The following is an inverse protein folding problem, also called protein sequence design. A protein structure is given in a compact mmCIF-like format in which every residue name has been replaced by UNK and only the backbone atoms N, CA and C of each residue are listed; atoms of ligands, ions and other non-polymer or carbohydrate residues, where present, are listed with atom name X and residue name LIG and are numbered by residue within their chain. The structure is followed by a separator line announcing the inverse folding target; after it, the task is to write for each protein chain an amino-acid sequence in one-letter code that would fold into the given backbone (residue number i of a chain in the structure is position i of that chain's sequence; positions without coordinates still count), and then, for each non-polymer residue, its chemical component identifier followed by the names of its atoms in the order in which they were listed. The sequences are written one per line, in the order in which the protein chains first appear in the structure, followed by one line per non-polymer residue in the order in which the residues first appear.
data_IF_528657653800
#
_entry.id   IF_528657653800
#
_cell.length_a   1.000
_cell.length_b   1.000
_cell.length_c   1.000
_cell.angle_alpha   90.00
_cell.angle_beta   90.00
_cell.angle_gamma   90.00
#
_symmetry.space_group_name_H-M   'P 1'
#
loop_
_entity.id
_entity.type
_entity.pdbx_description
1 polymer ?
#
# COMPACT_ATOMS: atom_id res chain seq x y z
N UNK A 1 31.78 -14.10 59.90
CA UNK A 1 32.77 -14.80 59.79
C UNK A 1 33.26 -15.09 58.20
N UNK A 2 34.68 -14.78 58.09
CA UNK A 2 35.41 -15.62 56.85
C UNK A 2 35.18 -14.62 55.64
N UNK A 3 35.69 -13.45 55.19
CA UNK A 3 37.17 -13.01 54.69
C UNK A 3 36.73 -13.67 52.90
N UNK A 4 37.57 -12.87 51.98
CA UNK A 4 38.10 -11.22 51.76
C UNK A 4 38.29 -11.16 50.78
N UNK A 5 39.42 -9.79 50.53
CA UNK A 5 40.29 -9.62 49.17
C UNK A 5 39.66 -9.70 47.46
N UNK A 6 39.67 -8.68 46.89
CA UNK A 6 41.19 -8.03 46.87
C UNK A 6 40.97 -6.79 45.48
N UNK A 7 41.44 -5.64 45.58
CA UNK A 7 42.00 -4.69 44.53
C UNK A 7 42.58 -4.55 43.55
N UNK A 8 42.33 -3.86 42.44
CA UNK A 8 43.28 -3.59 41.47
C UNK A 8 43.45 -4.32 40.41
N UNK A 9 43.79 -3.94 38.60
CA UNK A 9 44.12 -3.51 38.15
C UNK A 9 43.17 -3.07 36.57
N UNK A 10 43.25 -1.98 36.89
CA UNK A 10 42.63 -1.40 35.40
C UNK A 10 43.45 -1.10 33.68
N UNK A 11 42.89 -1.31 33.18
CA UNK A 11 43.53 -0.66 31.32
C UNK A 11 43.02 -0.92 30.57
N UNK A 12 42.38 0.09 29.77
CA UNK A 12 41.50 0.08 28.26
C UNK A 12 40.19 0.93 27.71
N UNK A 13 40.45 1.71 27.88
CA UNK A 13 39.23 3.10 27.19
C UNK A 13 38.90 2.28 25.54
N UNK A 14 37.72 3.01 25.54
CA UNK A 14 36.48 4.50 25.67
C UNK A 14 35.16 4.23 25.91
N UNK A 15 34.65 4.84 26.45
CA UNK A 15 33.37 5.72 26.24
C UNK A 15 32.54 5.94 24.96
N UNK A 16 31.54 5.05 24.85
CA UNK A 16 30.30 5.42 23.80
C UNK A 16 28.86 5.34 24.50
N UNK A 17 28.91 4.58 25.34
CA UNK A 17 27.63 4.50 25.76
C UNK A 17 26.55 5.16 26.46
N UNK A 18 27.35 6.13 27.21
CA UNK A 18 26.26 7.24 28.11
C UNK A 18 25.46 8.30 27.68
N UNK A 19 26.18 8.52 26.22
CA UNK A 19 24.72 9.72 25.24
C UNK A 19 23.99 9.37 25.10
N UNK A 20 23.30 7.96 25.05
CA UNK A 20 22.09 6.95 24.60
C UNK A 20 20.96 7.18 26.01
N UNK A 21 21.46 7.17 26.88
CA UNK A 21 20.31 6.57 27.78
C UNK A 21 19.55 8.08 28.18
N UNK A 22 20.03 8.77 28.52
CA UNK A 22 19.72 10.62 28.86
C UNK A 22 18.92 10.92 27.67
N UNK A 23 18.73 10.48 26.41
CA UNK A 23 17.73 11.05 25.29
C UNK A 23 16.56 10.03 25.16
N UNK A 24 16.61 8.67 25.98
CA UNK A 24 15.10 7.81 26.09
C UNK A 24 14.55 8.09 27.62
N UNK A 25 14.89 8.62 28.44
CA UNK A 25 14.05 9.12 29.80
C UNK A 25 13.62 10.30 30.06
N UNK A 26 13.55 11.05 28.34
CA UNK A 26 13.30 12.59 28.72
C UNK A 26 11.63 12.31 28.03
N UNK A 27 11.31 11.27 27.21
CA UNK A 27 10.04 11.02 26.17
C UNK A 27 9.11 10.35 26.97
N UNK A 28 9.12 10.00 28.28
CA UNK A 28 8.14 9.10 29.03
C UNK A 28 7.59 9.65 30.49
N UNK A 29 7.86 11.49 30.47
CA UNK A 29 7.50 11.44 31.52
C UNK A 29 6.47 12.81 30.93
N UNK A 30 5.07 12.62 30.61
CA UNK A 30 3.97 13.26 30.64
C UNK A 30 3.67 13.67 32.01
N UNK A 31 3.95 14.66 32.85
CA UNK A 31 4.12 15.61 34.27
C UNK A 31 3.17 17.07 33.83
N UNK A 32 2.36 17.12 34.48
CA UNK A 32 1.08 17.78 34.74
C UNK A 32 1.63 19.54 34.63
N UNK A 33 1.34 20.49 34.28
CA UNK A 33 1.33 21.61 34.17
C UNK A 33 0.80 22.64 35.35
N UNK A 34 2.04 23.46 36.33
CA UNK A 34 1.29 24.02 37.64
C UNK A 34 0.97 25.35 36.55
N UNK A 35 -0.63 26.01 36.67
CA UNK A 35 -1.01 27.14 36.24
C UNK A 35 -0.40 28.60 37.75
N UNK A 36 0.03 29.03 36.71
CA UNK A 36 0.12 30.98 37.26
C UNK A 36 1.04 31.58 36.26
N UNK A 37 1.36 32.81 36.20
CA UNK A 37 0.38 34.06 36.48
C UNK A 37 0.90 35.10 35.26
N UNK A 38 -0.12 35.87 35.19
CA UNK A 38 -0.01 37.18 34.07
C UNK A 38 0.58 37.87 34.16
N UNK A 39 1.65 38.51 33.76
CA UNK A 39 1.92 40.06 33.38
C UNK A 39 2.49 40.14 31.89
N UNK A 40 2.74 41.46 31.07
CA UNK A 40 2.77 41.99 30.11
C UNK A 40 3.48 42.31 29.71
N UNK A 41 4.46 42.47 28.65
CA UNK A 41 5.49 43.42 28.00
C UNK A 41 5.58 43.17 26.76
N UNK A 42 5.23 43.86 25.69
CA UNK A 42 4.93 43.79 24.10
C UNK A 42 7.04 43.76 23.91
N UNK A 43 7.49 42.58 23.20
CA UNK A 43 8.35 43.04 22.45
C UNK A 43 8.31 41.67 21.02
N UNK A 44 7.87 42.01 20.19
CA UNK A 44 7.50 41.95 19.06
C UNK A 44 9.07 41.11 18.36
N UNK A 45 9.27 39.71 18.23
CA UNK A 45 10.10 39.21 17.56
C UNK A 45 10.08 38.73 16.33
N UNK A 46 10.47 39.11 15.35
CA UNK A 46 10.05 39.82 13.45
C UNK A 46 10.23 38.04 12.86
N UNK A 47 9.25 38.24 12.10
CA UNK A 47 9.12 37.37 10.96
C UNK A 47 10.46 36.23 10.44
N UNK A 48 10.39 35.26 10.41
CA UNK A 48 11.07 34.70 9.57
C UNK A 48 10.78 33.50 9.94
N UNK A 49 9.55 32.88 9.90
CA UNK A 49 9.51 30.93 10.16
C UNK A 49 9.34 31.06 8.69
N UNK A 50 10.40 30.49 7.90
CA UNK A 50 10.49 29.62 6.38
C UNK A 50 9.42 28.63 6.81
N UNK A 51 8.29 28.82 5.92
CA UNK A 51 7.31 27.42 6.17
C UNK A 51 8.09 26.64 5.49
N UNK A 52 8.84 25.52 6.59
CA UNK A 52 9.15 24.19 5.96
C UNK A 52 7.91 23.66 4.76
N UNK A 53 7.76 23.63 3.72
CA UNK A 53 7.21 23.27 2.79
C UNK A 53 6.87 21.63 2.98
N UNK A 54 5.80 20.68 3.47
CA UNK A 54 5.79 19.98 4.33
C UNK A 54 6.04 19.15 3.00
N UNK A 55 6.80 17.92 2.98
CA UNK A 55 7.34 17.42 1.85
C UNK A 55 6.03 16.42 1.62
N UNK A 56 5.66 16.78 0.37
CA UNK A 56 4.62 15.61 -0.19
C UNK A 56 5.16 14.35 -0.14
N UNK A 57 4.74 13.23 -0.01
CA UNK A 57 5.11 11.80 -0.44
C UNK A 57 5.30 11.90 -1.89
N UNK A 58 5.92 10.92 -2.58
CA UNK A 58 6.14 10.67 -3.99
C UNK A 58 5.04 10.29 -4.81
N UNK A 59 4.08 9.56 -4.20
CA UNK A 59 2.95 8.98 -4.07
C UNK A 59 2.11 9.93 -5.11
N UNK A 60 1.83 11.20 -4.06
CA UNK A 60 1.26 12.05 -4.41
C UNK A 60 1.45 13.25 -4.94
N UNK A 61 3.44 13.28 -5.12
CA UNK A 61 3.97 14.46 -5.81
C UNK A 61 3.49 13.84 -7.68
N UNK A 62 3.76 12.77 -8.03
CA UNK A 62 3.65 12.27 -9.08
C UNK A 62 2.49 11.33 -9.02
N UNK A 63 1.13 12.06 -8.59
CA UNK A 63 -0.14 11.54 -9.68
C UNK A 63 -0.55 11.89 -10.26
N UNK A 64 -0.93 11.33 -11.26
CA UNK A 64 -1.73 11.53 -12.64
C UNK A 64 -2.63 13.05 -12.58
N UNK A 65 -2.32 14.13 -13.46
CA UNK A 65 -3.27 15.00 -12.84
C UNK A 65 -4.22 15.14 -14.83
N UNK A 66 -3.40 14.55 -15.76
CA UNK A 66 -4.92 14.53 -16.92
C UNK A 66 -4.86 12.71 -17.13
N UNK A 67 -5.94 12.43 -17.85
CA UNK A 67 -6.02 11.59 -18.09
C UNK A 67 -4.81 10.68 -18.45
N UNK A 68 -3.98 11.34 -19.69
CA UNK A 68 -2.92 11.21 -20.47
C UNK A 68 -1.95 10.71 -19.52
N UNK A 69 -1.46 10.83 -18.80
CA UNK A 69 -0.41 10.56 -17.54
C UNK A 69 -0.87 9.34 -17.07
N UNK A 70 -2.06 8.43 -17.17
CA UNK A 70 -2.35 7.36 -16.37
C UNK A 70 -1.55 6.19 -17.13
N UNK A 71 -1.02 5.74 -16.53
CA UNK A 71 -0.18 4.03 -17.47
C UNK A 71 -0.90 3.29 -17.36
N UNK A 72 -0.62 2.88 -18.48
CA UNK A 72 -0.90 1.68 -19.31
C UNK A 72 -2.14 0.98 -18.93
N UNK A 73 -3.43 1.95 -19.37
CA UNK A 73 -4.87 1.17 -19.14
C UNK A 73 -5.80 2.43 -20.21
N UNK A 74 -4.46 1.44 -21.50
CA UNK A 74 -5.43 2.36 -22.65
C UNK A 74 -7.07 2.24 -22.91
N UNK A 75 -7.62 1.11 -22.75
CA UNK A 75 -8.74 0.51 -22.88
C UNK A 75 -9.79 1.70 -22.24
N UNK A 76 -9.48 1.43 -20.83
CA UNK A 76 -9.94 2.65 -20.17
C UNK A 76 -9.99 3.95 -20.29
N UNK A 77 -8.27 4.32 -20.44
CA UNK A 77 -8.43 5.62 -20.70
C UNK A 77 -9.26 6.58 -21.97
N UNK A 78 -9.11 5.48 -23.52
CA UNK A 78 -9.72 5.69 -24.63
C UNK A 78 -11.13 6.04 -24.26
N UNK A 79 -12.04 4.82 -23.76
CA UNK A 79 -13.10 5.17 -23.28
C UNK A 79 -13.76 6.08 -22.52
N UNK A 80 -13.02 6.27 -21.58
CA UNK A 80 -13.32 7.51 -20.49
C UNK A 80 -13.05 8.99 -21.38
N UNK A 81 -11.96 8.96 -22.08
CA UNK A 81 -12.08 10.02 -23.03
C UNK A 81 -13.49 10.02 -24.04
N UNK A 82 -13.22 9.28 -24.90
CA UNK A 82 -14.88 9.41 -25.13
C UNK A 82 -16.09 9.73 -24.28
N UNK A 83 -16.50 9.26 -23.68
CA UNK A 83 -17.55 9.50 -22.08
C UNK A 83 -17.29 10.82 -21.89
N UNK A 84 -16.21 11.34 -21.82
CA UNK A 84 -15.85 12.70 -21.30
C UNK A 84 -16.19 13.85 -22.70
N UNK A 85 -15.70 13.87 -23.74
CA UNK A 85 -16.27 14.47 -24.52
C UNK A 85 -17.65 14.26 -25.34
N UNK A 86 -18.34 13.31 -24.80
CA UNK A 86 -20.20 12.82 -25.22
C UNK A 86 -20.92 13.85 -23.81
N UNK A 87 -21.67 13.93 -23.97
CA UNK A 87 -23.02 15.02 -23.28
C UNK A 87 -22.92 14.31 -21.75
N UNK A 88 -22.98 12.94 -22.09
CA UNK A 88 -23.70 11.98 -20.84
C UNK A 88 -22.74 10.89 -20.26
N UNK A 89 -22.00 11.20 -19.59
CA UNK A 89 -21.54 10.13 -18.21
C UNK A 89 -22.11 9.51 -17.99
N UNK A 90 -21.92 7.83 -18.02
CA UNK A 90 -22.89 6.92 -17.27
C UNK A 90 -21.80 7.34 -15.74
N UNK A 91 -22.50 6.34 -15.05
CA UNK A 91 -22.24 6.33 -13.32
C UNK A 91 -21.49 5.07 -14.16
N UNK A 92 -20.11 4.92 -12.89
CA UNK A 92 -18.53 4.34 -13.23
C UNK A 92 -18.36 3.24 -11.95
N UNK A 93 -18.06 2.12 -12.86
CA UNK A 93 -17.24 1.21 -11.38
C UNK A 93 -16.27 1.22 -11.91
N UNK A 94 -15.37 1.48 -10.96
CA UNK A 94 -13.49 1.01 -11.51
C UNK A 94 -13.53 0.12 -10.43
N UNK A 95 -12.76 -1.17 -10.99
CA UNK A 95 -12.18 -2.29 -9.81
C UNK A 95 -11.09 -2.78 -10.85
N UNK A 96 -9.98 -3.43 -9.56
CA UNK A 96 -9.20 -4.40 -9.89
C UNK A 96 -8.17 -4.15 -8.67
N UNK A 97 -6.86 -4.71 -8.91
CA UNK A 97 -5.99 -4.73 -8.11
C UNK A 97 -5.36 -3.33 -7.08
N UNK A 98 -5.12 -2.87 -5.97
CA UNK A 98 -4.62 -2.01 -5.53
C UNK A 98 -3.77 -1.44 -6.25
N UNK A 99 -2.71 -0.38 -6.32
CA UNK A 99 -1.99 0.74 -6.56
C UNK A 99 -1.74 0.75 -8.22
N UNK A 100 -3.09 0.18 -8.97
CA UNK A 100 -3.47 0.25 -10.53
C UNK A 100 -4.13 1.99 -11.25
N UNK A 101 -4.00 2.76 -9.52
CA UNK A 101 -4.57 3.97 -10.50
C UNK A 101 -6.02 4.68 -10.90
N UNK A 102 -6.85 3.59 -10.18
CA UNK A 102 -7.87 3.92 -10.07
C UNK A 102 -8.67 4.92 -9.62
N UNK A 103 -7.96 5.36 -8.04
CA UNK A 103 -8.22 6.57 -7.77
C UNK A 103 -8.07 8.08 -8.62
N UNK A 104 -6.53 8.03 -9.04
CA UNK A 104 -6.15 9.01 -10.02
C UNK A 104 -6.69 8.82 -11.57
N UNK A 105 -7.35 8.24 -11.93
CA UNK A 105 -7.85 8.30 -13.33
C UNK A 105 -8.97 8.82 -13.04
N UNK A 106 -10.20 8.83 -11.75
CA UNK A 106 -11.42 9.35 -11.65
C UNK A 106 -11.03 11.15 -11.27
N UNK A 107 -10.14 11.27 -10.31
CA UNK A 107 -9.69 12.57 -10.27
C UNK A 107 -9.10 13.65 -11.16
N UNK A 108 -8.04 12.50 -12.25
CA UNK A 108 -7.56 13.70 -13.45
C UNK A 108 -8.91 13.72 -14.97
N UNK A 109 -9.71 12.72 -15.03
CA UNK A 109 -10.91 12.54 -15.51
C UNK A 109 -11.59 13.83 -15.39
N UNK A 110 -11.92 14.13 -14.16
CA UNK A 110 -12.53 15.34 -13.23
C UNK A 110 -12.09 16.32 -13.22
N UNK A 111 -10.71 16.40 -13.02
CA UNK A 111 -9.96 17.54 -13.24
C UNK A 111 -10.15 18.17 -14.80
N UNK A 112 -9.79 16.88 -15.40
CA UNK A 112 -10.07 17.54 -16.99
C UNK A 112 -11.55 18.07 -17.49
N UNK A 113 -12.58 17.54 -16.98
CA UNK A 113 -13.32 18.51 -17.00
C UNK A 113 -14.28 19.36 -16.49
N UNK A 114 -14.19 19.67 -15.05
CA UNK A 114 -14.44 20.28 -14.72
C UNK A 114 -13.39 21.59 -14.86
N UNK A 115 -12.21 21.59 -14.79
CA UNK A 115 -10.91 22.36 -14.56
C UNK A 115 -10.42 23.26 -13.18
N UNK A 116 -9.71 23.66 -12.85
CA UNK A 116 -9.09 23.33 -11.30
C UNK A 116 -10.22 24.12 -10.13
N UNK A 117 -11.20 25.38 -10.72
CA UNK A 117 -11.55 26.09 -9.96
C UNK A 117 -13.48 25.37 -9.90
N UNK A 118 -13.52 24.87 -10.86
CA UNK A 118 -14.94 24.09 -10.31
C UNK A 118 -14.70 22.33 -9.77
N UNK A 119 -13.38 22.03 -9.77
CA UNK A 119 -12.77 20.95 -9.03
C UNK A 119 -13.70 20.34 -7.86
N UNK A 120 -13.04 22.28 -6.70
CA UNK A 120 -13.48 21.85 -5.75
C UNK A 120 -15.47 21.82 -5.27
N UNK A 121 -15.80 22.54 -5.84
CA UNK A 121 -17.25 22.58 -5.79
C UNK A 121 -18.04 21.85 -6.78
N UNK A 122 -17.62 20.55 -7.98
CA UNK A 122 -18.40 19.54 -8.46
C UNK A 122 -17.60 18.34 -7.96
N UNK A 123 -16.77 18.38 -7.49
CA UNK A 123 -16.30 16.56 -7.07
C UNK A 123 -16.40 16.74 -5.67
N UNK A 124 -16.89 15.65 -5.15
CA UNK A 124 -17.14 15.01 -3.84
C UNK A 124 -16.42 13.76 -3.65
N UNK A 125 -15.31 13.15 -3.11
CA UNK A 125 -15.03 12.49 -2.76
C UNK A 125 -14.70 12.30 -1.06
N UNK A 126 -15.43 11.02 -1.06
CA UNK A 126 -15.46 10.16 0.08
C UNK A 126 -15.14 8.86 0.00
N UNK A 127 -13.98 8.62 1.11
CA UNK A 127 -13.31 7.26 1.51
C UNK A 127 -14.68 6.53 2.75
N UNK A 128 -15.29 5.77 1.55
CA UNK A 128 -16.35 5.22 2.35
C UNK A 128 -15.79 3.91 3.58
N UNK A 129 -14.25 3.37 3.89
CA UNK A 129 -13.99 3.30 4.83
C UNK A 129 -14.10 3.85 6.05
N UNK A 130 -13.32 5.12 5.74
CA UNK A 130 -13.36 6.17 7.36
C UNK A 130 -14.94 6.87 7.62
N UNK A 131 -15.48 6.93 7.00
CA UNK A 131 -17.02 7.45 6.96
C UNK A 131 -18.11 6.22 7.12
N UNK A 132 -18.04 5.52 8.10
CA UNK A 132 -18.49 3.64 8.47
C UNK A 132 -20.20 3.99 8.42
N UNK A 133 -20.44 5.44 8.93
CA UNK A 133 -21.71 5.35 9.50
C UNK A 133 -22.63 5.50 7.88
N UNK A 134 -23.48 4.70 8.08
CA UNK A 134 -24.63 4.68 6.87
C UNK A 134 -25.49 6.05 6.61
N UNK A 135 -25.64 7.06 8.03
CA UNK A 135 -26.49 8.42 7.96
C UNK A 135 -25.34 9.17 7.01
N UNK A 136 -24.33 9.40 7.91
CA UNK A 136 -22.96 10.19 7.27
C UNK A 136 -22.83 10.12 5.78
N UNK A 137 -22.65 9.03 4.85
CA UNK A 137 -22.56 9.38 3.96
C UNK A 137 -23.59 9.42 2.83
N UNK A 138 -25.09 8.73 3.66
CA UNK A 138 -26.26 8.95 3.22
C UNK A 138 -26.78 10.75 3.11
N UNK A 139 -26.54 11.17 4.21
CA UNK A 139 -26.54 12.70 3.88
C UNK A 139 -25.81 13.51 3.94
N UNK A 140 -24.53 13.66 3.84
CA UNK A 140 -22.90 14.19 2.39
C UNK A 140 -23.77 13.88 0.96
N UNK A 141 -23.70 12.26 0.68
CA UNK A 141 -23.72 12.76 -0.61
C UNK A 141 -25.62 13.25 -1.09
N UNK A 142 -26.73 13.06 -0.35
CA UNK A 142 -27.66 13.29 -0.36
C UNK A 142 -28.01 15.58 -0.97
N UNK A 143 -27.04 15.67 0.59
CA UNK A 143 -26.88 17.06 0.60
C UNK A 143 -25.85 17.79 -0.94
N UNK A 144 -25.24 16.85 -1.09
CA UNK A 144 -24.14 17.27 -2.40
C UNK A 144 -24.93 17.31 -3.66
N UNK A 145 -25.36 16.39 -3.82
CA UNK A 145 -26.93 15.99 -5.04
C UNK A 145 -27.54 17.11 -5.25
N UNK A 146 -28.26 17.23 -4.18
CA UNK A 146 -29.22 18.35 -4.17
C UNK A 146 -28.82 19.83 -4.50
N UNK A 147 -27.98 20.72 -4.27
CA UNK A 147 -27.33 21.19 -4.72
C UNK A 147 -27.15 20.84 -5.96
N UNK A 148 -27.46 22.21 -6.65
CA UNK A 148 -27.65 22.29 -8.35
C UNK A 148 -26.35 23.14 -8.82
N UNK A 149 -26.38 22.00 -9.81
CA UNK A 149 -24.73 22.90 -10.79
C UNK A 149 -25.10 24.10 -11.63
N UNK A 150 -24.66 25.16 -12.22
CA UNK A 150 -24.39 25.89 -12.97
C UNK A 150 -24.09 25.51 -14.41
N UNK A 151 -24.56 25.46 -15.42
CA UNK A 151 -24.25 24.71 -16.56
C UNK A 151 -22.85 26.25 -17.99
N UNK A 152 -22.72 26.85 -17.12
CA UNK A 152 -21.56 27.78 -17.57
C UNK A 152 -20.70 27.77 -16.83
N UNK A 153 -19.06 27.76 -17.20
CA UNK A 153 -18.12 28.39 -16.06
C UNK A 153 -18.22 30.04 -16.07
N UNK A 154 -17.73 30.71 -15.42
CA UNK A 154 -17.76 32.08 -14.95
C UNK A 154 -17.16 32.60 -16.27
N UNK A 155 -16.19 32.17 -17.14
CA UNK A 155 -15.31 32.19 -18.49
C UNK A 155 -16.25 32.49 -19.38
N UNK A 156 -17.19 31.71 -19.35
CA UNK A 156 -18.35 31.78 -20.81
C UNK A 156 -18.24 29.95 -21.56
N UNK A 157 -17.45 28.89 -21.27
CA UNK A 157 -16.93 27.93 -21.52
C UNK A 157 -18.26 27.08 -21.09
N UNK A 158 -18.71 26.19 -22.08
CA UNK A 158 -19.36 25.06 -21.43
C UNK A 158 -19.02 24.11 -20.65
N UNK A 159 -20.27 23.70 -19.46
CA UNK A 159 -19.24 22.82 -18.06
C UNK A 159 -20.75 21.83 -18.14
N UNK A 160 -20.48 20.48 -18.53
CA UNK A 160 -21.16 19.85 -18.20
C UNK A 160 -22.23 19.96 -16.47
N UNK A 161 -23.43 20.19 -16.79
CA UNK A 161 -24.59 20.43 -15.54
C UNK A 161 -25.03 19.46 -14.88
N UNK A 162 -23.46 18.65 -14.52
CA UNK A 162 -23.47 17.72 -13.60
C UNK A 162 -22.52 17.88 -12.58
N UNK A 163 -22.62 16.77 -11.57
CA UNK A 163 -21.27 16.68 -10.76
C UNK A 163 -20.92 15.37 -10.39
N UNK A 164 -19.83 14.92 -9.86
CA UNK A 164 -19.06 13.63 -9.94
C UNK A 164 -19.05 13.38 -7.99
N UNK A 165 -19.80 12.44 -7.88
CA UNK A 165 -19.63 11.68 -6.17
C UNK A 165 -18.46 10.53 -6.45
N UNK A 166 -17.64 10.62 -6.11
CA UNK A 166 -16.57 9.47 -6.10
C UNK A 166 -16.52 9.05 -4.54
N UNK A 167 -16.98 7.55 -4.69
CA UNK A 167 -16.68 6.88 -3.31
C UNK A 167 -15.78 5.71 -3.22
N UNK A 168 -14.60 5.87 -2.98
CA UNK A 168 -13.37 4.99 -2.99
C UNK A 168 -13.55 3.92 -1.77
N UNK A 169 -13.12 2.61 -1.93
CA UNK A 169 -13.20 1.42 -1.07
C UNK A 169 -14.89 1.26 -1.08
N UNK A 170 -15.29 1.20 -1.83
CA UNK A 170 -17.34 1.18 -1.89
C UNK A 170 -17.30 -0.51 -1.26
N UNK A 171 -16.20 -1.09 -1.96
CA UNK A 171 -15.99 -3.05 -0.93
C UNK A 171 -16.78 -3.29 0.46
N UNK A 172 -15.89 -1.99 0.97
CA UNK A 172 -15.99 -1.82 2.67
C UNK A 172 -17.03 -1.54 2.79
N UNK A 173 -18.05 -1.04 2.38
CA UNK A 173 -19.77 -1.02 2.88
C UNK A 173 -20.42 -1.98 3.13
N UNK A 174 -21.42 -1.55 3.98
CA UNK A 174 -22.18 -3.02 4.33
C UNK A 174 -23.31 -2.95 3.12
N UNK A 175 -23.80 -3.76 2.83
CA UNK A 175 -25.32 -4.22 1.85
C UNK A 175 -25.99 -3.49 2.47
N UNK A 176 -26.49 -2.85 3.51
CA UNK A 176 -27.68 -1.89 4.06
C UNK A 176 -27.52 -0.62 3.13
N UNK A 177 -25.78 -0.05 3.46
CA UNK A 177 -25.71 1.21 2.87
C UNK A 177 -25.43 1.25 1.48
N UNK A 178 -25.14 -0.16 0.66
CA UNK A 178 -24.99 -0.19 -0.65
C UNK A 178 -26.64 0.19 -1.70
N UNK A 179 -27.87 -0.50 -0.17
CA UNK A 179 -29.33 -0.12 -0.98
C UNK A 179 -29.62 0.98 -0.28
N UNK A 180 -28.50 1.92 0.46
CA UNK A 180 -29.04 3.15 0.41
C UNK A 180 -28.83 3.80 -0.26
N UNK A 181 -27.87 3.87 -1.08
CA UNK A 181 -26.60 4.45 -2.05
C UNK A 181 -27.68 4.26 -3.01
N UNK A 182 -28.39 3.27 -3.69
CA UNK A 182 -28.52 2.83 -4.71
C UNK A 182 -29.99 3.13 -5.32
N UNK A 183 -31.09 3.65 -3.82
CA UNK A 183 -32.08 4.95 -4.14
C UNK A 183 -31.86 6.25 -4.28
N UNK A 184 -30.58 6.43 -3.64
CA UNK A 184 -29.82 7.93 -3.87
C UNK A 184 -29.55 8.02 -5.35
N UNK A 185 -29.05 7.47 -5.75
CA UNK A 185 -28.45 7.12 -7.23
C UNK A 185 -29.27 7.16 -8.83
N UNK A 186 -30.61 6.27 -8.15
CA UNK A 186 -32.01 6.50 -8.84
C UNK A 186 -32.64 8.00 -8.83
N UNK A 187 -32.63 8.79 -7.51
CA UNK A 187 -33.39 9.78 -7.52
C UNK A 187 -32.70 11.07 -8.13
N UNK A 188 -31.26 10.87 -8.05
CA UNK A 188 -30.36 12.14 -8.21
C UNK A 188 -29.65 11.59 -9.72
N UNK A 189 -29.83 10.69 -10.88
CA UNK A 189 -29.05 10.51 -11.88
C UNK A 189 -29.03 12.06 -12.76
N UNK A 190 -30.27 12.71 -12.30
CA UNK A 190 -30.23 14.08 -13.69
C UNK A 190 -28.85 15.12 -13.14
N UNK A 191 -28.87 15.10 -11.70
CA UNK A 191 -27.91 16.05 -11.13
C UNK A 191 -26.31 15.40 -11.00
N UNK A 192 -26.25 14.53 -10.27
CA UNK A 192 -24.97 13.66 -10.16
C UNK A 192 -25.15 12.99 -10.98
N UNK A 193 -23.42 12.23 -10.88
CA UNK A 193 -22.97 10.88 -11.13
C UNK A 193 -22.10 10.64 -10.52
N UNK A 194 -22.14 9.23 -10.54
CA UNK A 194 -21.07 8.36 -9.30
C UNK A 194 -20.52 7.54 -9.87
N UNK A 195 -19.04 7.51 -9.24
CA UNK A 195 -17.96 6.68 -9.26
C UNK A 195 -17.39 5.92 -7.98
N UNK A 196 -17.88 4.86 -8.45
CA UNK A 196 -18.09 4.10 -7.37
C UNK A 196 -16.09 3.43 -7.99
N UNK A 197 -15.33 3.30 -6.29
CA UNK A 197 -14.30 2.59 -6.61
C UNK A 197 -13.87 1.31 -5.99
N UNK A 198 -13.79 0.26 -6.30
CA UNK A 198 -13.60 -1.21 -5.25
C UNK A 198 -12.19 -1.35 -5.55
N UNK A 199 -12.14 -3.02 -4.76
CA UNK A 199 -10.92 -4.04 -5.11
C UNK A 199 -11.95 -5.29 -6.24
N UNK A 200 -12.86 -5.62 -5.27
CA UNK A 200 -13.07 -6.71 -5.05
C UNK A 200 -15.22 -6.14 -5.50
N UNK A 201 -15.76 -6.66 -7.21
CA UNK A 201 -16.68 -6.29 -7.69
C UNK A 201 -17.84 -7.33 -7.00
N UNK A 202 -17.77 -8.56 -6.94
CA UNK A 202 -17.87 -9.67 -5.61
C UNK A 202 -18.70 -9.16 -4.38
N UNK A 203 -18.21 -8.15 -3.82
CA UNK A 203 -18.46 -7.49 -2.62
C UNK A 203 -19.51 -6.02 -3.02
N UNK A 204 -19.79 -5.44 -4.27
CA UNK A 204 -20.81 -4.84 -4.81
C UNK A 204 -21.78 -5.64 -5.17
N UNK A 205 -23.06 -5.00 -4.52
CA UNK A 205 -24.57 -5.84 -4.88
C UNK A 205 -24.78 -5.70 -6.10
N UNK A 206 -25.41 -6.84 -6.86
CA UNK A 206 -25.53 -6.34 -8.34
C UNK A 206 -26.57 -5.59 -8.49
N UNK A 207 -27.84 -4.43 -7.99
CA UNK A 207 -28.57 -3.38 -8.73
C UNK A 207 -27.48 -2.48 -8.57
N UNK A 208 -26.44 -2.29 -8.07
CA UNK A 208 -25.78 -1.17 -8.17
C UNK A 208 -24.62 -1.50 -9.27
N UNK A 209 -24.16 -2.40 -9.27
CA UNK A 209 -23.41 -2.93 -10.74
C UNK A 209 -24.23 -2.32 -12.37
N UNK A 210 -25.37 -2.77 -11.77
CA UNK A 210 -26.11 -2.83 -13.20
C UNK A 210 -26.27 -1.43 -13.48
N UNK A 211 -26.64 -0.21 -12.81
CA UNK A 211 -26.64 0.64 -13.12
C UNK A 211 -25.05 1.87 -13.46
N UNK A 212 -24.05 0.97 -13.43
CA UNK A 212 -22.56 0.96 -13.77
C UNK A 212 -22.16 0.57 -14.66
N UNK A 213 -21.27 1.27 -15.66
CA UNK A 213 -20.33 1.11 -16.53
C UNK A 213 -19.37 0.67 -15.98
N UNK A 214 -19.07 -0.82 -15.91
CA UNK A 214 -17.96 -1.58 -15.43
C UNK A 214 -16.52 -1.37 -16.38
N UNK A 215 -15.07 -0.77 -15.48
CA UNK A 215 -14.23 -0.61 -16.22
C UNK A 215 -13.63 -1.66 -15.11
N UNK A 216 -12.57 -2.33 -15.60
CA UNK A 216 -11.31 -3.07 -14.79
C UNK A 216 -9.94 -3.01 -15.23
N UNK A 217 -9.79 -2.39 -13.86
CA UNK A 217 -8.34 -1.88 -13.75
C UNK A 217 -6.91 -3.09 -14.16
N UNK A 218 -6.39 -3.73 -14.76
CA UNK A 218 -5.10 -4.83 -14.66
C UNK A 218 -3.92 -4.35 -13.91
N UNK A 219 -3.56 -5.20 -13.29
CA UNK A 219 -2.41 -4.90 -13.38
C UNK A 219 -1.15 -4.49 -13.79
N UNK A 220 -0.13 -3.00 -13.62
CA UNK A 220 0.44 -2.98 -14.56
C UNK A 220 1.21 -3.76 -14.99
N UNK A 221 1.78 -3.75 -16.44
CA UNK A 221 3.36 -4.73 -16.64
C UNK A 221 4.24 -3.89 -16.29
N UNK A 222 5.44 -4.88 -15.96
CA UNK A 222 6.54 -4.81 -15.51
C UNK A 222 7.25 -3.60 -16.44
N UNK A 223 7.18 -3.87 -17.90
CA UNK A 223 7.90 -2.83 -18.81
C UNK A 223 7.05 -1.21 -18.30
N UNK A 224 5.66 -0.86 -18.11
CA UNK A 224 4.99 0.39 -17.68
C UNK A 224 5.43 0.78 -16.13
N UNK A 225 5.73 0.14 -15.54
CA UNK A 225 5.82 0.21 -14.08
C UNK A 225 7.99 0.61 -13.75
N UNK A 226 8.33 -0.06 -14.87
CA UNK A 226 9.78 -0.20 -15.18
C UNK A 226 9.99 1.97 -15.83
N UNK A 227 8.91 2.07 -16.84
CA UNK A 227 9.18 3.57 -17.50
C UNK A 227 8.42 4.23 -16.54
N UNK A 228 7.53 4.13 -15.39
CA UNK A 228 6.87 5.40 -14.74
C UNK A 228 7.89 5.31 -13.46
N UNK A 229 8.59 4.27 -13.13
CA UNK A 229 9.92 4.47 -11.86
C UNK A 229 11.00 5.28 -12.64
N UNK A 230 11.15 5.05 -13.79
CA UNK A 230 12.44 5.42 -14.59
C UNK A 230 12.06 7.20 -14.26
N UNK A 231 11.06 7.69 -15.13
CA UNK A 231 10.48 8.94 -15.01
C UNK A 231 10.50 9.48 -13.52
N UNK A 232 10.74 8.81 -12.68
CA UNK A 232 9.99 9.39 -11.45
C UNK A 232 11.93 9.55 -10.99
N UNK A 233 13.19 8.34 -11.38
CA UNK A 233 14.09 8.96 -11.07
C UNK A 233 14.82 10.20 -11.55
N UNK A 234 14.12 10.16 -12.82
CA UNK A 234 14.42 11.13 -13.35
C UNK A 234 14.30 12.34 -12.96
N UNK A 235 13.12 12.77 -12.84
CA UNK A 235 12.96 14.03 -11.93
C UNK A 235 13.46 14.02 -10.81
N UNK A 236 13.30 13.52 -9.95
CA UNK A 236 14.72 13.62 -8.53
C UNK A 236 15.48 13.53 -9.09
N UNK A 237 16.15 13.17 -9.92
CA UNK A 237 17.94 13.22 -9.89
C UNK A 237 18.54 11.91 -9.32
N UNK A 238 18.13 10.97 -9.63
CA UNK A 238 18.05 9.72 -9.02
C UNK A 238 18.95 8.41 -9.63
N UNK A 239 20.49 7.60 -9.40
CA UNK A 239 20.54 6.65 -10.05
C UNK A 239 20.40 5.37 -9.40
N UNK A 240 19.36 5.02 -10.29
CA UNK A 240 19.43 3.51 -9.46
C UNK A 240 20.26 2.26 -10.73
N UNK A 241 20.53 0.73 -10.09
CA UNK A 241 21.06 0.44 -10.78
C UNK A 241 19.79 -0.35 -11.96
N UNK A 242 20.24 -1.52 -12.84
CA UNK A 242 18.93 -2.28 -13.62
C UNK A 242 18.44 -3.28 -12.98
N UNK A 243 19.21 -3.85 -12.27
CA UNK A 243 18.74 -5.05 -11.72
C UNK A 243 18.48 -4.87 -10.17
N UNK A 244 18.32 -3.31 -9.80
CA UNK A 244 17.25 -3.00 -8.55
C UNK A 244 16.48 -2.35 -8.90
N UNK A 245 15.89 -2.04 -9.94
CA UNK A 245 14.54 -1.42 -10.74
C UNK A 245 14.30 -2.76 -11.28
N UNK A 246 14.70 -3.79 -11.88
CA UNK A 246 13.81 -5.14 -11.90
C UNK A 246 13.52 -6.07 -10.96
N UNK A 247 14.46 -5.97 -10.00
CA UNK A 247 13.84 -6.67 -8.03
C UNK A 247 12.65 -5.81 -7.93
N UNK A 248 12.68 -4.11 -7.78
CA UNK A 248 11.59 -3.52 -7.55
C UNK A 248 10.44 -3.67 -8.13
N UNK A 249 9.87 -4.18 -9.47
CA UNK A 249 9.33 -4.15 -10.26
C UNK A 249 8.69 -5.88 -9.85
N UNK A 250 9.55 -6.52 -9.17
CA UNK A 250 9.12 -7.76 -9.16
C UNK A 250 8.62 -7.87 -7.72
N UNK A 251 9.17 -7.29 -6.71
CA UNK A 251 8.41 -7.03 -5.51
C UNK A 251 7.02 -6.43 -4.94
N UNK A 252 7.17 -5.37 -6.24
CA UNK A 252 5.41 -4.71 -6.29
C UNK A 252 4.57 -5.08 -6.99
N UNK A 253 4.88 -6.37 -7.90
CA UNK A 253 3.93 -6.97 -8.27
C UNK A 253 2.49 -6.48 -9.32
N UNK A 254 2.77 -5.49 -9.64
CA UNK A 254 2.00 -4.75 -10.16
C UNK A 254 0.98 -3.69 -9.23
N UNK A 255 1.62 -3.28 -8.43
CA UNK A 255 1.54 -2.00 -7.50
C UNK A 255 2.41 -1.11 -7.83
N UNK A 256 2.01 -0.03 -8.30
CA UNK A 256 2.92 1.44 -8.69
C UNK A 256 2.81 1.94 -7.26
N UNK A 257 2.20 1.88 -6.78
CA UNK A 257 2.11 2.63 -5.36
C UNK A 257 3.37 1.86 -4.51
N UNK A 258 2.98 1.46 -4.17
CA UNK A 258 4.09 0.42 -3.82
C UNK A 258 5.51 0.66 -3.57
N UNK A 259 5.78 0.41 -5.23
CA UNK A 259 6.89 1.00 -6.35
C UNK A 259 7.80 1.87 -6.07
N UNK A 260 6.84 3.02 -5.72
CA UNK A 260 7.15 4.44 -5.74
C UNK A 260 7.72 4.43 -4.41
N UNK A 261 6.90 4.01 -3.66
CA UNK A 261 7.26 4.12 -2.07
C UNK A 261 8.37 3.53 -1.28
N UNK A 262 8.81 2.31 -1.92
CA UNK A 262 9.64 1.57 -1.93
C UNK A 262 11.03 2.57 -2.12
N UNK A 263 10.78 2.89 -3.56
CA UNK A 263 11.81 3.52 -4.14
C UNK A 263 12.19 5.11 -3.38
N UNK A 264 11.17 5.80 -2.48
CA UNK A 264 11.59 7.01 -1.94
C UNK A 264 12.12 6.53 -0.82
N UNK A 265 11.65 5.53 -0.01
CA UNK A 265 12.61 4.94 1.33
C UNK A 265 13.65 4.49 1.09
N UNK A 266 14.04 3.75 -0.43
CA UNK A 266 15.23 4.03 -0.38
C UNK A 266 15.98 5.31 -0.88
N UNK A 267 15.74 5.94 -1.79
CA UNK A 267 17.04 7.24 -2.08
C UNK A 267 16.59 7.92 -0.43
N UNK A 268 15.49 7.72 0.53
CA UNK A 268 15.91 7.96 1.89
C UNK A 268 17.18 7.72 2.28
N UNK A 269 17.31 6.39 2.51
CA UNK A 269 18.24 5.78 3.00
C UNK A 269 19.94 5.96 2.37
N UNK A 270 19.46 5.96 1.26
CA UNK A 270 20.99 6.35 0.42
C UNK A 270 21.44 7.61 -0.25
N UNK A 271 21.57 8.42 1.11
CA UNK A 271 21.76 10.07 0.32
C UNK A 271 22.94 10.36 -0.81
N UNK A 272 22.61 10.23 -1.54
CA UNK A 272 23.53 10.47 -2.83
C UNK A 272 24.69 9.45 -3.37
N UNK A 273 23.91 8.49 -3.12
CA UNK A 273 24.96 6.91 -3.79
C UNK A 273 23.52 6.48 -4.71
N UNK A 274 24.24 5.55 -5.50
CA UNK A 274 23.85 4.48 -6.77
C UNK A 274 22.75 3.48 -5.41
N UNK A 275 21.02 3.53 -5.81
CA UNK A 275 20.64 2.54 -5.52
C UNK A 275 20.38 1.14 -6.01
N UNK A 276 20.82 0.53 -5.68
CA UNK A 276 21.30 -1.29 -5.25
C UNK A 276 20.24 -1.87 -4.92
N UNK A 277 20.01 -3.22 -5.82
CA UNK A 277 19.71 -4.74 -5.19
C UNK A 277 19.71 -4.95 -4.30
N UNK A 278 20.66 -5.13 -3.19
CA UNK A 278 20.71 -5.32 -1.69
C UNK A 278 19.76 -4.40 -0.81
N UNK A 279 20.00 -2.72 -1.39
CA UNK A 279 18.69 -2.00 -0.28
C UNK A 279 17.71 -2.04 -0.74
N UNK A 280 17.36 -2.46 -1.62
CA UNK A 280 15.77 -2.78 -2.10
C UNK A 280 15.01 -3.85 -1.72
N UNK A 281 16.18 -4.92 -1.30
CA UNK A 281 15.90 -6.07 -0.86
C UNK A 281 15.39 -6.50 1.30
N UNK A 282 16.35 -5.29 1.22
CA UNK A 282 16.59 -4.99 3.02
C UNK A 282 14.93 -4.40 3.38
N UNK A 283 14.68 -3.23 2.43
CA UNK A 283 13.31 -1.92 2.54
C UNK A 283 11.97 -3.41 2.21
N UNK A 284 11.94 -4.27 1.09
CA UNK A 284 10.62 -5.13 0.99
C UNK A 284 10.70 -6.09 1.76
N UNK A 285 11.76 -6.44 2.71
CA UNK A 285 11.73 -7.12 3.66
C UNK A 285 12.01 -8.49 3.62
N UNK A 286 11.75 -9.18 2.34
CA UNK A 286 11.44 -10.02 1.62
C UNK A 286 12.92 -11.00 2.59
N UNK A 287 12.71 -12.24 2.61
CA UNK A 287 13.75 -13.38 3.06
C UNK A 287 14.38 -13.27 1.94
N UNK A 288 15.99 -13.41 1.93
CA UNK A 288 17.39 -13.66 1.20
C UNK A 288 17.03 -15.17 0.96
N UNK A 289 17.42 -15.24 -0.65
CA UNK A 289 17.52 -16.33 -0.79
C UNK A 289 18.20 -17.41 -0.05
N UNK A 290 19.64 -16.80 0.03
CA UNK A 290 20.49 -17.89 0.67
C UNK A 290 19.53 -18.39 2.36
N UNK A 291 18.76 -17.63 2.65
CA UNK A 291 18.22 -18.55 3.90
C UNK A 291 17.09 -19.36 3.58
N UNK A 292 16.45 -19.05 2.54
CA UNK A 292 15.43 -19.99 1.88
C UNK A 292 16.07 -21.38 1.22
N UNK A 293 17.09 -20.92 1.15
CA UNK A 293 18.08 -22.67 0.21
C UNK A 293 18.50 -23.51 1.36
N UNK A 294 18.75 -22.45 2.74
CA UNK A 294 19.93 -23.32 3.78
C UNK A 294 18.27 -23.33 4.33
N UNK A 295 16.91 -23.33 4.86
CA UNK A 295 15.99 -23.90 4.80
C UNK A 295 15.71 -25.05 4.19
N UNK A 296 15.44 -25.19 3.26
CA UNK A 296 15.22 -26.11 2.16
C UNK A 296 16.12 -27.28 2.34
N UNK A 297 17.78 -26.61 2.04
CA UNK A 297 18.27 -28.26 2.73
C UNK A 297 18.72 -28.68 4.22
N UNK A 298 17.82 -28.08 5.02
CA UNK A 298 18.13 -27.97 6.55
C UNK A 298 16.61 -29.60 6.44
N UNK A 299 15.63 -29.16 5.44
CA UNK A 299 14.20 -29.74 5.60
C UNK A 299 14.68 -31.31 4.44
N UNK A 300 15.71 -30.99 3.21
CA UNK A 300 16.17 -32.64 2.92
C UNK A 300 17.38 -33.18 3.46
N UNK A 301 17.77 -32.76 5.06
CA UNK A 301 18.76 -33.37 5.89
C UNK A 301 18.29 -34.70 6.88
N UNK A 302 16.81 -34.02 6.82
CA UNK A 302 16.21 -34.78 7.98
C UNK A 302 16.04 -35.18 9.07
N UNK A 303 17.23 -33.71 9.22
CA UNK A 303 17.57 -33.94 10.70
C UNK A 303 16.73 -32.55 11.80
N UNK A 304 15.60 -32.63 12.88
CA UNK A 304 14.91 -31.85 12.91
C UNK A 304 15.59 -30.86 13.79
N UNK A 305 16.79 -31.07 14.29
CA UNK A 305 17.62 -30.07 15.07
C UNK A 305 18.06 -29.32 13.81
N UNK A 306 18.32 -29.31 12.74
CA UNK A 306 19.13 -28.31 12.24
C UNK A 306 17.66 -27.73 11.22
N UNK A 307 16.62 -28.31 11.23
CA UNK A 307 15.51 -27.67 10.66
C UNK A 307 15.04 -26.55 11.87
N UNK A 308 14.93 -26.67 13.23
CA UNK A 308 14.73 -25.84 14.21
C UNK A 308 15.44 -25.20 14.54
N UNK A 309 16.63 -24.90 14.35
CA UNK A 309 17.92 -23.94 13.85
C UNK A 309 17.58 -23.09 12.64
N UNK A 310 17.26 -23.21 11.57
CA UNK A 310 17.18 -22.62 10.54
C UNK A 310 15.81 -21.82 10.80
N UNK A 311 14.73 -22.55 11.34
CA UNK A 311 13.57 -21.61 11.63
C UNK A 311 13.53 -20.61 12.91
N UNK A 312 14.55 -21.09 13.72
CA UNK A 312 15.19 -19.76 14.75
C UNK A 312 15.53 -18.67 14.18
N UNK A 313 16.58 -19.48 13.17
CA UNK A 313 17.40 -18.05 12.38
C UNK A 313 16.59 -17.09 12.11
N UNK A 314 15.96 -17.74 11.53
CA UNK A 314 14.58 -16.55 10.16
C UNK A 314 13.44 -15.89 11.61
N UNK A 315 13.08 -16.65 12.60
CA UNK A 315 12.38 -15.83 13.54
C UNK A 315 13.26 -14.38 14.17
N UNK A 316 14.06 -15.04 14.58
CA UNK A 316 15.70 -14.25 15.40
C UNK A 316 15.64 -12.75 14.07
N UNK A 317 16.11 -13.22 13.26
CA UNK A 317 15.77 -11.82 12.00
C UNK A 317 15.23 -11.03 11.77
N UNK A 318 13.94 -11.72 12.44
CA UNK A 318 12.57 -11.07 12.29
C UNK A 318 11.33 -11.11 11.10
N UNK A 319 12.30 -12.03 10.47
CA UNK A 319 11.09 -11.86 9.03
C UNK A 319 9.71 -12.75 9.12
N UNK A 320 8.60 -11.95 8.87
CA UNK A 320 7.11 -12.70 8.90
C UNK A 320 6.97 -13.63 7.94
N UNK A 321 6.50 -14.68 8.93
CA UNK A 321 6.04 -16.01 8.21
C UNK A 321 5.23 -16.29 7.29
N UNK A 322 4.28 -14.84 6.60
CA UNK A 322 3.58 -14.82 5.69
C UNK A 322 4.43 -14.46 4.50
N UNK A 323 5.26 -13.59 4.63
CA UNK A 323 6.28 -13.61 3.46
C UNK A 323 7.30 -14.91 2.93
N UNK A 324 7.88 -15.20 4.08
CA UNK A 324 8.29 -16.54 4.07
C UNK A 324 7.42 -17.38 3.35
N UNK A 325 6.24 -17.78 3.58
CA UNK A 325 5.41 -18.88 2.84
C UNK A 325 4.90 -18.19 1.52
N UNK A 326 4.56 -17.06 1.24
CA UNK A 326 4.70 -17.02 -0.30
C UNK A 326 5.78 -17.27 -0.82
N UNK A 327 7.08 -16.80 -0.81
CA UNK A 327 8.82 -17.11 -1.38
C UNK A 327 8.76 -18.53 -1.61
N UNK A 328 8.35 -19.10 0.03
CA UNK A 328 8.70 -20.95 -0.71
C UNK A 328 7.69 -21.59 -1.08
N UNK A 329 6.30 -21.02 -1.05
CA UNK A 329 5.58 -21.09 -2.71
C UNK A 329 6.12 -21.27 -3.48
N UNK A 330 6.76 -20.12 -4.27
CA UNK A 330 7.53 -19.57 -5.63
C UNK A 330 8.26 -20.68 -5.63
N UNK A 331 9.19 -21.19 -4.87
CA UNK A 331 10.48 -22.31 -4.52
C UNK A 331 9.76 -23.15 -5.03
N UNK A 332 9.34 -24.04 -4.14
CA UNK A 332 8.42 -25.36 -4.53
C UNK A 332 8.01 -25.88 -5.54
N UNK A 333 7.09 -24.74 -6.13
CA UNK A 333 6.50 -25.16 -7.46
C UNK A 333 7.46 -24.86 -8.79
N UNK A 334 8.38 -23.76 -8.79
CA UNK A 334 9.66 -24.40 -10.09
C UNK A 334 10.64 -25.03 -9.68
N UNK A 335 10.48 -26.11 -8.51
CA UNK A 335 11.48 -27.27 -8.46
C UNK A 335 11.13 -28.17 -9.11
N UNK A 336 11.60 -28.93 -10.24
CA UNK A 336 11.62 -30.24 -10.88
C UNK A 336 11.96 -31.57 -10.08
N UNK A 337 12.61 -30.91 -8.72
CA UNK A 337 13.14 -32.35 -7.98
C UNK A 337 11.64 -32.80 -7.33
N UNK A 338 10.12 -32.22 -7.36
CA UNK A 338 9.26 -33.12 -6.59
C UNK A 338 8.43 -33.57 -7.74
N UNK A 339 7.00 -34.44 -7.34
CA UNK A 339 6.34 -34.68 -7.98
C UNK A 339 5.05 -34.09 -7.85
N UNK A 340 4.19 -33.86 -8.72
CA UNK A 340 3.12 -33.35 -9.00
C UNK A 340 2.40 -33.55 -6.92
N UNK A 341 2.32 -34.96 -7.14
CA UNK A 341 1.61 -35.59 -5.74
C UNK A 341 2.13 -34.55 -4.46
N UNK A 342 3.46 -34.39 -4.52
CA UNK A 342 3.95 -34.11 -3.48
C UNK A 342 3.68 -32.38 -3.03
N UNK A 343 4.10 -31.65 -4.79
CA UNK A 343 3.55 -30.84 -4.30
C UNK A 343 2.34 -30.05 -4.21
N UNK A 344 1.15 -30.91 -4.81
CA UNK A 344 0.05 -30.82 -4.04
C UNK A 344 0.00 -31.01 -2.29
N UNK A 345 0.55 -32.15 -1.69
CA UNK A 345 0.33 -32.04 0.01
C UNK A 345 0.98 -30.75 0.10
N UNK A 346 2.43 -30.20 -0.31
CA UNK A 346 3.18 -29.11 0.57
C UNK A 346 2.24 -27.89 0.01
N UNK A 347 1.50 -27.87 -0.81
CA UNK A 347 0.90 -26.40 -1.47
C UNK A 347 -0.45 -26.43 -0.05
N UNK A 348 -1.34 -27.68 -0.41
CA UNK A 348 -2.28 -27.89 1.10
C UNK A 348 -2.00 -27.39 2.63
N UNK A 349 -0.66 -28.01 2.92
CA UNK A 349 -0.09 -27.85 3.74
C UNK A 349 0.01 -26.36 4.11
N UNK A 350 0.97 -25.72 3.24
CA UNK A 350 0.81 -24.14 3.13
C UNK A 350 -0.27 -23.10 3.30
N UNK A 351 -1.21 -23.58 2.61
CA UNK A 351 -2.64 -22.70 2.67
C UNK A 351 -3.17 -23.23 3.86
N UNK A 352 -2.84 -24.48 4.71
CA UNK A 352 -4.01 -24.53 6.18
C UNK A 352 -2.67 -23.31 7.03
N UNK A 353 -1.52 -23.49 7.13
CA UNK A 353 -0.89 -22.46 7.47
C UNK A 353 -0.92 -20.94 7.43
N UNK A 354 -0.92 -20.76 5.85
CA UNK A 354 -0.98 -19.03 5.97
C UNK A 354 -2.34 -18.73 6.33
N UNK A 355 -3.49 -19.55 6.42
CA UNK A 355 -4.98 -19.33 7.15
C UNK A 355 -5.07 -18.92 8.38
N UNK A 356 -4.26 -20.15 9.22
CA UNK A 356 -3.43 -19.80 10.49
C UNK A 356 -2.96 -18.90 11.10
N UNK A 357 -1.99 -18.37 10.18
CA UNK A 357 -1.17 -16.95 10.65
C UNK A 357 -1.88 -15.70 10.33
N UNK A 358 -3.04 -15.87 9.84
CA UNK A 358 -4.25 -14.71 9.23
C UNK A 358 -5.16 -14.77 10.55
N UNK A 359 -5.75 -15.72 11.16
CA UNK A 359 -6.25 -16.08 12.22
C UNK A 359 -5.20 -15.80 13.78
N UNK A 360 -4.01 -15.46 13.41
CA UNK A 360 -3.24 -14.82 14.59
C UNK A 360 -2.25 -15.71 15.55
N UNK A 361 -2.11 -16.93 14.42
CA UNK A 361 -1.53 -18.09 14.73
C UNK A 361 -0.12 -18.07 15.55
N UNK A 362 0.70 -18.32 16.16
CA UNK A 362 2.34 -18.39 16.77
C UNK A 362 2.97 -18.81 15.53
N UNK A 363 3.98 -17.83 15.01
CA UNK A 363 4.65 -17.59 13.94
C UNK A 363 5.23 -19.21 13.48
N UNK A 364 6.08 -19.41 14.77
CA UNK A 364 7.15 -20.21 15.00
C UNK A 364 6.80 -21.89 15.09
N UNK A 365 5.52 -21.81 15.82
CA UNK A 365 5.09 -23.43 15.42
C UNK A 365 4.44 -23.33 14.16
N UNK A 366 3.73 -22.14 13.70
CA UNK A 366 3.36 -22.67 12.04
C UNK A 366 4.64 -23.01 11.01
N UNK A 367 5.91 -22.24 11.56
CA UNK A 367 6.54 -22.59 10.56
C UNK A 367 7.23 -24.22 10.71
N UNK A 368 7.09 -24.45 12.07
CA UNK A 368 7.83 -25.67 12.08
C UNK A 368 7.12 -27.04 11.67
N UNK A 369 5.53 -26.90 12.08
CA UNK A 369 4.60 -27.60 11.47
C UNK A 369 4.82 -27.81 9.77
N UNK A 370 5.04 -26.23 9.44
CA UNK A 370 5.41 -26.44 7.89
C UNK A 370 6.64 -27.46 7.55
N UNK A 371 7.24 -27.06 8.05
CA UNK A 371 8.86 -27.71 7.89
C UNK A 371 8.86 -29.09 8.10
N UNK A 372 7.95 -29.88 9.17
CA UNK A 372 7.58 -31.22 9.38
C UNK A 372 7.01 -31.86 8.28
N UNK A 373 6.06 -31.02 7.36
CA UNK A 373 5.68 -31.83 6.28
C UNK A 373 6.42 -32.01 4.94
N UNK A 374 7.24 -30.38 4.56
CA UNK A 374 8.70 -30.63 3.64
C UNK A 374 9.20 -31.35 3.41
N UNK A 375 9.98 -31.97 5.15
CA UNK A 375 10.92 -32.68 5.45
C UNK A 375 9.93 -33.88 4.53
N UNK A 376 9.17 -34.56 5.32
CA UNK A 376 8.16 -35.79 4.87
C UNK A 376 8.10 -36.12 3.52
N UNK A 377 7.98 -34.88 2.99
CA UNK A 377 7.47 -35.26 1.11
C UNK A 377 8.74 -35.23 0.58
N UNK A 378 9.69 -34.51 0.89
CA UNK A 378 11.20 -34.92 -0.06
C UNK A 378 11.85 -35.96 0.33
N UNK A 379 11.29 -36.74 1.84
CA UNK A 379 11.94 -38.00 1.98
C UNK A 379 11.08 -39.40 1.58
N UNK A 380 9.68 -39.06 0.86
CA UNK A 380 9.00 -40.05 0.69
C UNK A 380 9.58 -40.39 -0.95
N UNK A 381 9.80 -41.57 -1.28
CA UNK A 381 10.45 -41.91 -2.44
C UNK A 381 9.22 -41.47 -3.64
N UNK A 382 9.90 -41.09 -4.72
CA UNK A 382 8.41 -40.54 -5.96
C UNK A 382 7.92 -41.78 -6.21
N UNK A 383 6.58 -42.18 -6.28
CA UNK A 383 5.61 -43.17 -6.87
C UNK A 383 5.83 -42.07 -8.11
#
# INVERSE_FOLDING_TARGET
MRWGGLFFFLRGFPITILLSQRKMHAFLKGGSLPQKEKSAAKEKPGSCEAKRSRAVPWVEKYRPRCVDEVAHQEEVVAVLKKSLQGADLPNLLFYGPPGTGKTSAILAAARDLFGPELYAQRVLELNASDERGIQVVRHKVKNFAQLTASSTRKDGSPCPPFKIVVLDEADSMTSAAQAALRRTMERETKTTRFCLICNYVSRIIEPLTSRCSKFRFKPLSDAAQEQRVRHVCDQEGLKIEQEALTELVKVAEGDLRRAITMLQSAARLVVGATITRAIIMEISASVPTAMLNALVEACRSSSIDKMDLAVQNICCEGYAATTLIGQLHEVVLCRADLSDRQKSAIADKLGEVDKCLVDGADEYLQMLALCSVLMTQFNRPAE
#
